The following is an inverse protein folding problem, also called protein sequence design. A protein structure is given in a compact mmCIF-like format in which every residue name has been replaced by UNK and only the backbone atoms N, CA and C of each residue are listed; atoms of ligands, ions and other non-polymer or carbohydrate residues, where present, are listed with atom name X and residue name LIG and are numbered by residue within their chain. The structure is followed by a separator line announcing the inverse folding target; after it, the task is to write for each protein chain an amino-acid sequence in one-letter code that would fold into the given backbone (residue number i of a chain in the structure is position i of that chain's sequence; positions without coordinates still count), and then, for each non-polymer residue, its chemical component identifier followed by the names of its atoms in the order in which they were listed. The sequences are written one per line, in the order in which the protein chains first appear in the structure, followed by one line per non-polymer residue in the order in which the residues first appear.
data_IF_134346188582
#
_entry.id   IF_134346188582
#
_cell.length_a   1.000
_cell.length_b   1.000
_cell.length_c   1.000
_cell.angle_alpha   90.00
_cell.angle_beta   90.00
_cell.angle_gamma   90.00
#
_symmetry.space_group_name_H-M   'P 1'
#
loop_
_entity.id
_entity.type
_entity.pdbx_description
1 polymer ?
#
# COMPACT_ATOMS: atom_id res chain seq x y z
N UNK A 1 -5.67 -18.02 -17.91
CA UNK A 1 -6.31 -16.94 -17.31
C UNK A 1 -6.82 -16.05 -18.64
N UNK A 2 -8.19 -15.52 -19.05
CA UNK A 2 -8.77 -14.65 -19.95
C UNK A 2 -8.80 -13.57 -18.98
N UNK A 3 -9.31 -11.90 -20.09
CA UNK A 3 -9.19 -10.92 -19.25
C UNK A 3 -8.08 -9.63 -19.57
N UNK A 4 -8.39 -8.58 -19.14
CA UNK A 4 -7.69 -7.57 -19.81
C UNK A 4 -7.55 -6.55 -18.86
N UNK A 5 -6.46 -6.01 -18.16
CA UNK A 5 -5.95 -5.19 -17.03
C UNK A 5 -5.68 -3.99 -18.00
N UNK A 6 -5.72 -3.10 -17.88
CA UNK A 6 -5.48 -1.15 -18.48
C UNK A 6 -5.43 -0.50 -17.26
N UNK A 7 -4.56 0.42 -17.69
CA UNK A 7 -4.13 1.65 -16.84
C UNK A 7 -4.21 2.70 -17.86
N UNK A 8 -4.99 3.90 -17.54
CA UNK A 8 -5.36 4.66 -18.14
C UNK A 8 -5.54 4.44 -19.82
N UNK A 9 -6.32 3.21 -19.97
CA UNK A 9 -7.08 2.62 -20.98
C UNK A 9 -6.48 1.74 -22.45
N UNK A 10 -4.88 1.98 -21.78
CA UNK A 10 -3.59 1.32 -22.18
C UNK A 10 -3.45 -0.27 -21.60
N UNK A 11 -3.33 -1.20 -21.95
CA UNK A 11 -2.76 -2.73 -21.32
C UNK A 11 -2.25 -2.58 -21.03
N UNK A 12 -1.86 -3.34 -19.97
CA UNK A 12 -1.22 -3.58 -19.28
C UNK A 12 -0.02 -4.06 -19.63
N UNK A 13 -0.20 -5.26 -20.39
CA UNK A 13 0.87 -5.84 -21.30
C UNK A 13 1.76 -5.11 -22.50
N UNK A 14 1.27 -3.89 -22.91
CA UNK A 14 1.60 -2.83 -23.50
C UNK A 14 2.95 -1.58 -23.30
N UNK A 15 2.83 -1.95 -21.93
CA UNK A 15 3.76 -0.98 -20.83
C UNK A 15 5.36 -1.55 -20.95
N UNK A 16 6.38 -1.49 -21.08
CA UNK A 16 7.66 -1.82 -20.54
C UNK A 16 7.54 -1.68 -18.35
N UNK A 17 8.89 -2.61 -18.08
CA UNK A 17 8.77 -2.47 -17.03
C UNK A 17 9.31 -1.06 -16.09
N UNK A 18 9.85 -0.46 -17.03
CA UNK A 18 10.91 1.07 -16.69
C UNK A 18 9.11 1.90 -16.91
N UNK A 19 8.36 1.66 -17.87
CA UNK A 19 7.00 3.06 -17.68
C UNK A 19 6.38 2.07 -16.82
N UNK A 20 6.15 1.09 -16.34
CA UNK A 20 4.99 0.73 -15.12
C UNK A 20 5.54 1.14 -13.50
N UNK A 21 6.86 1.34 -13.75
CA UNK A 21 7.58 2.03 -12.73
C UNK A 21 7.43 3.76 -11.86
N UNK A 22 7.03 3.54 -13.37
CA UNK A 22 6.65 5.62 -13.37
C UNK A 22 5.29 5.55 -12.97
N UNK A 23 4.40 4.53 -13.07
CA UNK A 23 3.49 4.97 -13.01
C UNK A 23 2.81 4.12 -11.69
N UNK A 24 3.00 3.10 -11.06
CA UNK A 24 2.22 2.34 -9.82
C UNK A 24 3.58 1.94 -9.09
N UNK A 25 3.79 1.76 -7.87
CA UNK A 25 4.25 1.48 -6.97
C UNK A 25 3.91 0.04 -6.30
N UNK A 26 3.96 -0.80 -5.64
CA UNK A 26 3.65 -1.71 -5.45
C UNK A 26 4.55 -2.37 -3.78
N UNK A 27 3.96 -2.62 -2.85
CA UNK A 27 4.02 -3.40 -1.96
C UNK A 27 3.24 -4.62 -1.63
N UNK A 28 4.29 -5.68 -1.04
CA UNK A 28 3.69 -7.01 -1.41
C UNK A 28 3.53 -7.11 0.07
N UNK A 29 2.75 -8.37 0.53
CA UNK A 29 2.73 -9.04 2.00
C UNK A 29 3.62 -9.60 2.41
N UNK A 30 4.30 -10.27 1.67
CA UNK A 30 5.96 -10.95 2.01
C UNK A 30 7.19 -9.98 1.37
N UNK A 31 7.86 -9.26 2.21
CA UNK A 31 8.96 -8.35 1.76
C UNK A 31 10.29 -9.62 2.54
N UNK A 32 11.24 -9.76 1.34
CA UNK A 32 12.25 -10.38 2.20
C UNK A 32 13.33 -8.95 2.96
N UNK A 33 13.48 -9.10 3.80
CA UNK A 33 14.02 -7.69 4.64
C UNK A 33 15.68 -7.99 4.23
N UNK A 34 16.36 -7.34 3.50
CA UNK A 34 17.87 -7.68 3.44
C UNK A 34 18.23 -6.97 4.64
N UNK A 35 19.91 -7.82 4.82
CA UNK A 35 20.46 -7.55 6.02
C UNK A 35 21.68 -6.23 5.47
N UNK A 36 21.77 -5.49 6.63
CA UNK A 36 23.38 -5.22 6.69
C UNK A 36 22.96 -3.18 5.56
N UNK A 37 21.76 -3.32 5.34
CA UNK A 37 21.32 -2.34 4.67
C UNK A 37 20.91 -0.87 5.91
N UNK A 38 20.97 0.57 5.28
CA UNK A 38 20.10 1.16 6.19
C UNK A 38 18.86 1.70 5.46
N UNK A 39 17.88 2.08 6.65
CA UNK A 39 16.32 2.53 5.67
C UNK A 39 16.89 3.59 4.48
N UNK A 40 17.47 4.13 4.91
CA UNK A 40 17.64 5.32 3.77
C UNK A 40 18.58 4.85 2.33
N UNK A 41 18.94 3.87 2.63
CA UNK A 41 20.11 3.07 1.38
C UNK A 41 18.51 2.17 0.77
N UNK A 42 17.67 1.61 1.73
CA UNK A 42 16.82 0.88 0.93
C UNK A 42 15.51 1.46 0.36
N UNK A 43 15.25 2.69 1.06
CA UNK A 43 14.09 3.48 0.19
C UNK A 43 14.55 4.18 -0.78
N UNK A 44 16.32 4.17 -1.00
CA UNK A 44 16.88 4.62 -2.17
C UNK A 44 16.70 3.93 -2.99
N UNK A 45 16.66 2.54 -3.94
CA UNK A 45 16.44 1.81 -4.54
C UNK A 45 14.84 1.67 -5.13
N UNK A 46 14.14 2.64 -4.47
CA UNK A 46 13.15 3.03 -5.06
C UNK A 46 13.17 3.90 -6.39
N UNK A 47 14.52 4.36 -6.65
CA UNK A 47 14.92 5.43 -7.41
C UNK A 47 15.65 5.28 -8.88
N UNK A 48 16.33 3.45 -8.45
CA UNK A 48 16.81 2.85 -9.61
C UNK A 48 16.01 2.44 -10.97
N UNK A 49 14.50 2.69 -10.99
CA UNK A 49 13.92 2.76 -12.40
C UNK A 49 14.00 4.16 -13.18
N UNK A 50 14.77 4.83 -12.82
CA UNK A 50 14.87 6.43 -13.05
C UNK A 50 16.22 6.75 -13.44
N UNK A 51 17.33 5.86 -13.13
CA UNK A 51 18.41 6.30 -13.18
C UNK A 51 19.86 5.03 -14.47
N UNK A 52 20.63 5.41 -14.65
CA UNK A 52 21.36 4.38 -15.18
C UNK A 52 22.08 3.30 -14.15
N UNK A 53 21.68 2.23 -14.77
CA UNK A 53 21.98 1.35 -14.45
C UNK A 53 23.89 0.75 -13.79
N UNK A 54 24.72 1.44 -14.73
CA UNK A 54 26.00 1.59 -14.91
C UNK A 54 26.43 2.72 -14.02
N UNK A 55 25.69 3.34 -13.52
CA UNK A 55 26.79 4.71 -12.58
C UNK A 55 25.12 4.60 -11.39
N UNK A 56 25.10 4.03 -10.47
CA UNK A 56 24.75 4.41 -9.64
C UNK A 56 24.98 5.40 -8.49
N UNK A 57 24.10 6.59 -8.86
CA UNK A 57 24.60 8.15 -8.23
C UNK A 57 23.57 9.22 -7.96
N UNK A 58 22.83 8.87 -6.69
CA UNK A 58 20.99 9.41 -6.30
C UNK A 58 21.51 10.99 -7.42
N UNK A 59 20.61 11.39 -8.14
CA UNK A 59 20.54 13.33 -8.42
C UNK A 59 19.88 13.63 -7.25
N UNK A 60 20.49 15.01 -7.14
CA UNK A 60 19.49 16.27 -6.28
C UNK A 60 17.85 15.71 -5.95
N UNK A 61 17.23 15.39 -7.29
CA UNK A 61 16.03 15.62 -6.96
C UNK A 61 15.52 13.90 -6.15
N UNK A 62 16.55 12.68 -6.94
CA UNK A 62 16.12 11.29 -6.16
C UNK A 62 16.59 11.68 -4.43
N UNK A 63 17.54 12.72 -4.38
CA UNK A 63 17.60 12.75 -2.31
C UNK A 63 16.72 13.37 -2.44
N UNK A 64 16.12 14.32 -2.73
CA UNK A 64 14.80 15.05 -2.39
C UNK A 64 13.76 14.26 -1.94
N UNK A 65 13.58 13.45 -3.04
CA UNK A 65 12.45 12.05 -3.18
C UNK A 65 12.27 11.41 -2.13
N UNK A 66 13.55 11.00 -1.44
CA UNK A 66 13.98 9.96 -0.85
C UNK A 66 13.67 10.71 0.59
N UNK A 67 14.05 11.79 1.19
CA UNK A 67 14.07 12.40 2.08
C UNK A 67 12.38 13.09 2.77
N UNK A 68 12.03 13.37 1.49
CA UNK A 68 10.52 13.83 1.33
C UNK A 68 10.09 12.33 1.89
N UNK A 69 9.25 11.33 1.46
CA UNK A 69 9.10 9.84 1.86
C UNK A 69 9.55 9.01 3.47
N UNK A 70 10.78 9.70 3.38
CA UNK A 70 11.39 9.40 5.05
C UNK A 70 10.52 10.06 6.13
N UNK A 71 10.24 11.35 5.62
CA UNK A 71 9.70 12.40 6.65
C UNK A 71 8.24 12.12 6.33
N UNK A 72 7.91 12.03 5.68
CA UNK A 72 6.04 11.57 4.86
C UNK A 72 5.89 10.47 6.00
N UNK A 73 6.60 9.44 6.03
CA UNK A 73 5.91 7.73 6.76
C UNK A 73 7.12 8.04 8.28
N UNK A 74 7.43 9.27 8.68
CA UNK A 74 8.15 9.47 10.04
C UNK A 74 9.23 8.20 10.49
N UNK A 75 10.31 8.44 9.20
CA UNK A 75 11.08 7.56 9.89
C UNK A 75 12.38 8.67 9.46
N UNK A 76 12.82 9.65 9.70
CA UNK A 76 13.90 10.76 9.68
C UNK A 76 15.05 10.14 10.69
N UNK A 77 14.16 9.96 12.11
CA UNK A 77 15.09 9.10 13.03
C UNK A 77 15.68 7.83 12.71
N UNK A 78 15.46 7.34 12.01
CA UNK A 78 15.86 6.03 11.89
C UNK A 78 16.21 5.58 10.27
N UNK A 79 16.90 6.57 9.65
CA UNK A 79 17.62 6.63 8.52
C UNK A 79 18.79 6.05 8.35
N UNK A 80 19.24 5.88 9.38
CA UNK A 80 20.87 5.28 9.56
C UNK A 80 20.80 3.98 10.41
N UNK A 81 19.49 3.89 10.65
CA UNK A 81 19.50 2.39 11.56
C UNK A 81 19.88 0.91 10.35
N UNK A 82 19.95 -0.22 10.28
CA UNK A 82 19.66 -1.02 10.17
C UNK A 82 17.70 -1.45 9.43
N UNK A 83 17.75 -1.94 8.48
CA UNK A 83 16.39 -2.55 8.46
C UNK A 83 16.08 -3.74 9.02
N UNK A 84 16.73 -4.41 9.35
CA UNK A 84 16.91 -5.66 10.59
C UNK A 84 16.79 -5.27 11.90
N UNK A 85 17.34 -4.26 12.10
CA UNK A 85 16.82 -4.02 13.68
C UNK A 85 15.28 -2.75 13.90
N UNK A 86 14.68 -2.97 12.88
CA UNK A 86 13.54 -2.25 13.19
C UNK A 86 12.53 -3.12 13.53
N UNK A 87 11.10 -2.33 14.46
CA UNK A 87 9.63 -3.32 14.54
C UNK A 87 9.01 -3.80 13.25
N UNK A 88 8.01 -4.61 13.15
CA UNK A 88 7.55 -4.91 11.96
C UNK A 88 6.78 -3.78 11.91
N UNK A 89 6.29 -2.56 12.42
CA UNK A 89 5.34 -1.88 12.25
C UNK A 89 6.22 -0.61 11.84
N UNK A 90 7.47 -0.49 12.24
CA UNK A 90 8.75 0.47 11.65
C UNK A 90 9.03 0.04 10.30
N UNK A 91 9.42 -1.44 9.77
CA UNK A 91 9.94 -1.98 8.80
C UNK A 91 8.64 -1.91 7.56
N UNK A 92 7.07 -2.14 8.00
CA UNK A 92 6.20 -1.66 7.49
C UNK A 92 6.45 -0.22 6.77
N UNK A 93 6.43 0.81 7.53
CA UNK A 93 6.72 2.32 7.11
C UNK A 93 7.45 2.24 6.11
N UNK A 94 8.97 1.86 6.15
CA UNK A 94 10.16 2.09 5.52
C UNK A 94 9.68 1.08 3.62
N UNK A 95 8.85 -0.02 3.59
CA UNK A 95 8.20 -0.36 2.33
C UNK A 95 7.59 0.94 1.91
N UNK A 96 6.28 1.62 2.65
CA UNK A 96 5.44 2.88 2.34
C UNK A 96 6.25 3.48 1.70
N UNK A 97 7.84 4.30 2.78
CA UNK A 97 8.58 4.99 1.56
C UNK A 97 8.86 4.49 0.70
N UNK A 98 9.37 3.54 0.25
CA UNK A 98 10.31 3.13 -0.60
C UNK A 98 8.67 3.16 -2.04
N UNK A 99 7.53 2.87 -1.82
CA UNK A 99 6.59 3.13 -2.78
C UNK A 99 5.95 4.78 -2.97
N UNK A 100 6.18 5.32 -1.53
CA UNK A 100 6.24 7.10 -2.00
C UNK A 100 7.45 7.42 -2.64
N UNK A 101 8.85 6.99 -2.31
CA UNK A 101 9.82 7.66 -3.00
C UNK A 101 9.65 7.18 -4.44
N UNK A 102 9.35 6.29 -5.30
CA UNK A 102 9.19 5.68 -6.55
C UNK A 102 8.33 6.72 -7.34
N UNK A 103 7.26 8.16 -6.07
CA UNK A 103 6.67 9.17 -7.05
C UNK A 103 6.22 8.59 -8.19
N UNK A 104 4.92 7.67 -7.47
CA UNK A 104 4.23 7.29 -8.56
C UNK A 104 2.88 7.91 -8.55
N UNK A 105 2.25 7.72 -9.11
CA UNK A 105 -0.11 8.39 -9.18
C UNK A 105 -0.14 7.16 -8.09
N UNK A 106 -0.25 5.69 -8.66
CA UNK A 106 -0.75 4.70 -8.26
C UNK A 106 -0.09 4.09 -7.25
N UNK A 107 -0.66 3.63 -5.64
CA UNK A 107 0.15 2.63 -4.97
C UNK A 107 -0.61 1.49 -4.86
N UNK A 108 0.30 0.24 -4.76
CA UNK A 108 -0.86 -0.90 -4.01
C UNK A 108 -0.24 -1.38 -3.12
N UNK A 109 -1.33 -1.77 -2.10
CA UNK A 109 -0.78 -2.50 -1.00
C UNK A 109 -1.21 -3.65 -0.65
N UNK A 110 -0.57 -4.89 -0.76
CA UNK A 110 -1.45 -5.82 -0.48
C UNK A 110 -0.95 -6.61 1.35
N UNK A 111 -2.10 -6.14 1.67
CA UNK A 111 -2.22 -6.78 3.26
C UNK A 111 -1.21 -6.18 4.31
N UNK A 112 -1.09 -4.73 4.18
CA UNK A 112 -0.58 -3.84 4.87
C UNK A 112 -0.04 -4.07 6.11
N UNK A 113 -1.62 -4.50 6.88
CA UNK A 113 -1.36 -4.60 8.49
C UNK A 113 -1.37 -6.07 8.75
N UNK A 114 -1.24 -6.85 7.80
CA UNK A 114 -1.06 -8.33 8.25
C UNK A 114 -0.12 -8.42 9.29
N UNK A 115 0.07 -9.59 10.47
CA UNK A 115 1.37 -9.68 10.93
C UNK A 115 1.51 -8.45 12.05
N UNK A 116 0.45 -7.12 11.76
CA UNK A 116 0.85 -6.03 13.11
C UNK A 116 0.06 -6.23 14.34
N UNK A 117 0.57 -5.91 15.26
CA UNK A 117 -0.49 -5.49 16.53
C UNK A 117 -1.78 -4.36 16.36
N UNK A 118 -2.48 -4.73 16.53
CA UNK A 118 -3.81 -3.11 16.58
C UNK A 118 -3.50 -1.93 16.77
N UNK A 119 -2.87 -1.65 17.67
CA UNK A 119 -1.96 0.15 17.46
C UNK A 119 -0.81 -0.18 15.91
N UNK A 120 -0.12 -1.01 16.15
CA UNK A 120 0.54 -0.42 14.36
C UNK A 120 -0.44 -0.60 12.88
N UNK A 121 -1.24 -1.35 12.77
CA UNK A 121 -2.21 -1.81 11.99
C UNK A 121 -3.23 -0.28 11.89
N UNK A 122 -3.34 0.50 13.18
CA UNK A 122 -4.16 1.52 12.94
C UNK A 122 -3.64 2.26 12.60
N UNK A 123 -2.17 3.10 12.90
CA UNK A 123 -0.85 3.81 13.00
C UNK A 123 -0.89 3.53 11.17
N UNK A 124 -0.52 2.57 10.49
CA UNK A 124 -0.33 2.59 9.11
C UNK A 124 -1.73 2.99 8.59
N UNK A 125 -2.94 2.54 8.32
CA UNK A 125 -3.88 3.06 8.13
C UNK A 125 -4.06 3.91 8.26
N UNK A 126 -3.54 4.88 9.46
CA UNK A 126 -4.00 6.43 9.25
C UNK A 126 -2.91 6.72 8.57
N UNK A 127 -1.79 6.53 8.78
CA UNK A 127 -0.31 7.08 7.61
C UNK A 127 -0.45 6.94 6.21
N UNK A 128 -1.70 5.83 5.21
CA UNK A 128 -1.89 5.56 4.03
C UNK A 128 -3.42 6.88 4.16
N UNK A 129 -3.74 6.60 4.43
CA UNK A 129 -5.09 7.92 4.48
C UNK A 129 -4.22 9.33 4.44
N UNK A 130 -3.40 9.41 5.27
CA UNK A 130 -3.01 10.92 4.80
C UNK A 130 -1.96 11.36 4.15
N UNK A 131 -1.73 10.28 3.74
CA UNK A 131 -0.92 10.03 2.15
C UNK A 131 -1.86 10.48 1.21
N UNK A 132 -2.87 9.09 0.70
CA UNK A 132 -4.25 9.99 -0.01
C UNK A 132 -4.19 11.47 -0.09
N UNK A 133 -4.99 11.64 1.23
CA UNK A 133 -5.23 13.17 1.14
C UNK A 133 -4.71 14.28 0.72
N UNK A 134 -3.36 14.32 1.37
CA UNK A 134 -2.42 14.93 1.26
C UNK A 134 -1.67 15.12 -0.03
N UNK A 135 -1.76 14.32 -0.52
CA UNK A 135 -1.14 14.40 -2.47
C UNK A 135 -1.81 13.63 -3.09
N UNK A 136 -3.25 12.86 -3.01
CA UNK A 136 -4.07 13.28 -4.22
C UNK A 136 -3.95 11.57 -5.30
N UNK A 137 -2.47 10.58 -4.58
CA UNK A 137 -2.19 9.62 -5.16
C UNK A 137 -3.13 8.61 -5.27
N UNK A 138 -3.77 7.83 -5.84
CA UNK A 138 -4.15 6.24 -6.01
C UNK A 138 -3.36 5.56 -4.60
N UNK A 139 -4.62 4.92 -4.16
CA UNK A 139 -4.04 3.77 -3.54
C UNK A 139 -5.04 2.59 -3.63
N UNK A 140 -4.42 1.60 -3.88
CA UNK A 140 -5.20 0.88 -3.70
C UNK A 140 -4.93 -0.29 -2.98
N UNK A 141 -5.56 -1.00 -1.88
CA UNK A 141 -5.53 -2.23 -0.98
C UNK A 141 -6.35 -3.18 -0.79
N UNK A 142 -5.37 -4.39 -0.46
CA UNK A 142 -6.20 -5.58 -0.39
C UNK A 142 -6.13 -5.91 1.41
N UNK A 143 -7.11 -6.25 2.06
CA UNK A 143 -7.62 -6.15 3.06
C UNK A 143 -8.59 -6.71 2.98
N UNK A 144 -8.11 -8.01 4.65
CA UNK A 144 -8.97 -8.55 5.52
C UNK A 144 -10.13 -8.20 6.32
N UNK A 145 -9.50 -7.14 6.81
CA UNK A 145 -10.60 -6.80 8.26
C UNK A 145 -11.83 -5.79 6.90
N UNK A 146 -13.26 -6.05 7.74
CA UNK A 146 -13.94 -5.13 7.22
C UNK A 146 -14.03 -3.85 7.29
N UNK A 147 -13.96 -3.85 9.02
CA UNK A 147 -13.81 -2.31 9.70
C UNK A 147 -12.61 -1.41 8.94
N UNK A 148 -11.71 -2.08 8.77
CA UNK A 148 -11.01 -1.16 8.39
C UNK A 148 -10.91 -0.97 6.62
N UNK A 149 -11.30 -1.54 6.14
CA UNK A 149 -12.02 -1.23 4.75
C UNK A 149 -13.10 -0.42 4.77
N UNK A 150 -14.16 -0.39 5.42
CA UNK A 150 -14.80 0.52 5.78
C UNK A 150 -14.62 1.82 6.21
N UNK A 151 -13.25 2.14 7.22
CA UNK A 151 -13.05 3.52 7.69
C UNK A 151 -12.00 3.86 6.86
N UNK A 152 -11.67 3.54 6.37
CA UNK A 152 -10.17 4.11 5.53
C UNK A 152 -10.21 4.06 4.37
N UNK A 153 -11.33 3.21 3.34
CA UNK A 153 -11.18 3.20 1.86
C UNK A 153 -12.39 4.56 1.71
N UNK A 154 -12.66 4.92 0.19
CA UNK A 154 -13.70 5.78 -0.13
C UNK A 154 -14.71 4.84 -1.02
N UNK A 155 -13.70 4.19 -1.85
CA UNK A 155 -14.62 2.74 -2.49
C UNK A 155 -14.40 1.05 -2.00
N UNK A 156 -14.81 0.37 -2.37
CA UNK A 156 -14.40 -1.01 -2.07
C UNK A 156 -15.16 -2.01 -3.04
N UNK A 157 -14.54 -2.74 -3.31
CA UNK A 157 -14.73 -3.57 -4.01
C UNK A 157 -14.59 -5.28 -3.85
N UNK A 158 -15.44 -5.57 -3.36
CA UNK A 158 -15.90 -7.16 -3.34
C UNK A 158 -15.58 -8.21 -3.74
N UNK A 159 -14.59 -9.70 -3.60
CA UNK A 159 -14.01 -10.00 -4.37
C UNK A 159 -14.97 -11.67 -3.53
N UNK A 160 -15.41 -12.84 -4.27
CA UNK A 160 -15.98 -14.28 -3.78
C UNK A 160 -15.36 -14.56 -5.30
N UNK A 161 -15.05 -16.23 -4.82
CA UNK A 161 -14.42 -17.09 -5.79
C UNK A 161 -13.83 -16.42 -6.96
N UNK A 162 -12.99 -15.77 -7.17
CA UNK A 162 -12.69 -14.78 -8.02
C UNK A 162 -13.55 -14.01 -9.01
N UNK A 163 -14.80 -13.94 -8.47
CA UNK A 163 -15.34 -12.53 -8.96
C UNK A 163 -16.03 -11.14 -7.93
N UNK A 164 -15.84 -10.42 -9.22
CA UNK A 164 -16.29 -9.13 -8.19
C UNK A 164 -18.07 -9.24 -7.98
N UNK A 165 -18.34 -9.32 -6.92
CA UNK A 165 -19.67 -9.50 -6.29
C UNK A 165 -20.29 -7.98 -5.64
N UNK A 166 -19.84 -7.50 -5.50
CA UNK A 166 -19.87 -5.70 -4.84
C UNK A 166 -19.04 -4.80 -5.48
N UNK A 167 -19.30 -3.21 -6.09
CA UNK A 167 -18.03 -2.33 -6.05
C UNK A 167 -18.79 -1.30 -5.82
N UNK A 168 -18.65 -0.28 -4.56
CA UNK A 168 -19.65 0.84 -4.34
C UNK A 168 -18.53 1.41 -3.20
N UNK A 169 -19.43 2.93 -3.25
CA UNK A 169 -18.57 3.17 -1.89
C UNK A 169 -18.60 2.45 -0.26
N UNK A 170 -18.12 2.88 0.08
CA UNK A 170 -18.13 2.98 1.74
C UNK A 170 -18.51 2.78 2.23
N UNK A 171 -19.92 4.00 2.08
CA UNK A 171 -20.71 4.62 2.94
C UNK A 171 -21.98 3.58 2.72
N UNK A 172 -21.78 3.19 1.29
CA UNK A 172 -22.83 2.43 0.93
C UNK A 172 -22.78 0.93 1.10
N UNK A 173 -22.07 0.42 1.59
CA UNK A 173 -21.19 -1.00 1.69
C UNK A 173 -22.12 -2.04 2.83
N UNK A 174 -22.45 -1.84 3.44
CA UNK A 174 -23.05 -1.92 4.57
C UNK A 174 -24.38 -3.02 4.15
N UNK A 175 -24.29 -3.68 4.41
CA UNK A 175 -25.09 -5.52 3.85
C UNK A 175 -24.79 -6.52 4.51
N UNK A 176 -25.61 -6.49 5.27
CA UNK A 176 -25.69 -7.53 6.34
C UNK A 176 -25.66 -9.22 5.11
N UNK A 177 -26.37 -8.98 4.57
CA UNK A 177 -26.51 -10.38 3.57
C UNK A 177 -25.31 -10.72 3.10
N UNK A 178 -24.91 -9.19 2.03
CA UNK A 178 -23.70 -9.26 1.26
C UNK A 178 -21.89 -10.15 2.27
N UNK A 179 -22.38 -9.18 3.76
CA UNK A 179 -21.05 -10.00 4.44
C UNK A 179 -21.32 -11.52 5.05
N UNK A 180 -22.52 -11.92 5.22
CA UNK A 180 -22.29 -13.51 5.53
C UNK A 180 -22.29 -14.10 4.57
N UNK A 181 -22.49 -14.05 3.30
CA UNK A 181 -21.75 -14.48 2.01
C UNK A 181 -20.47 -14.08 1.77
N UNK A 182 -20.01 -13.63 1.98
CA UNK A 182 -18.39 -12.90 1.85
C UNK A 182 -17.34 -13.39 2.91
N UNK A 183 -17.88 -13.81 3.80
CA UNK A 183 -17.14 -14.63 5.46
C UNK A 183 -17.59 -15.99 5.65
N UNK A 184 -18.96 -16.44 5.22
CA UNK A 184 -19.66 -17.26 5.67
C UNK A 184 -20.11 -17.52 7.01
N UNK A 185 -20.13 -16.49 7.69
CA UNK A 185 -20.98 -16.20 8.97
C UNK A 185 -22.01 -15.71 9.31
N UNK A 186 -22.21 -15.50 10.73
CA UNK A 186 -23.83 -14.57 10.96
C UNK A 186 -23.04 -13.40 11.31
N UNK A 187 -23.21 -12.79 10.44
CA UNK A 187 -22.56 -11.16 10.75
C UNK A 187 -23.60 -9.97 10.88
N UNK A 188 -23.32 -9.64 12.20
CA UNK A 188 -24.08 -8.25 12.36
C UNK A 188 -23.50 -6.71 12.52
N UNK A 189 -24.52 -6.16 12.09
CA UNK A 189 -24.13 -4.66 12.09
C UNK A 189 -24.95 -3.97 13.21
N UNK A 190 -23.94 -3.16 13.54
CA UNK A 190 -24.36 -2.14 14.67
C UNK A 190 -23.74 -0.65 14.64
N UNK A 191 -24.21 0.18 14.60
CA UNK A 191 -23.51 1.40 14.12
C UNK A 191 -22.56 1.75 13.23
N UNK A 192 -22.72 1.28 11.75
CA UNK A 192 -21.76 0.87 10.87
C UNK A 192 -20.71 0.16 10.87
N UNK A 193 -20.61 -0.57 12.38
CA UNK A 193 -19.77 -1.51 12.25
C UNK A 193 -19.70 -3.41 12.53
N UNK A 194 -19.19 -4.46 11.99
CA UNK A 194 -19.09 -5.18 11.91
C UNK A 194 -18.89 -5.77 13.58
N UNK A 195 -19.85 -6.18 14.53
CA UNK A 195 -19.72 -6.38 16.14
C UNK A 195 -19.83 -7.58 16.32
N UNK A 196 -20.04 -8.70 15.29
CA UNK A 196 -20.21 -9.92 15.29
C UNK A 196 -19.98 -11.31 14.43
N UNK A 197 -19.19 -12.10 14.27
CA UNK A 197 -19.23 -13.54 13.57
C UNK A 197 -19.51 -14.43 13.55
#
# INVERSE_FOLDING_TARGET
NAGSVKIEGKELNSYSLKELASILAIVYQKNETPREITVYDMVSFARLPYQNIFFYKPTASDVEKIEFALEKTSLQAYKDKRVDELSGGQLQRVYIAMALAQSTDIIILDEPTTFLDIKYQKSIMQLVRDLNKSLGITIIMVLHDINQALAYSDNIIALLDGKVIKNDQAANFFDENLLNRLYDADIKIEDGKVISW
#
